data_IF_703526862563
#
_entry.id   IF_703526862563
#
_cell.length_a   1.000
_cell.length_b   1.000
_cell.length_c   1.000
_cell.angle_alpha   90.00
_cell.angle_beta   90.00
_cell.angle_gamma   90.00
#
_symmetry.space_group_name_H-M   'P 1'
#
loop_
_entity.id
_entity.type
_entity.pdbx_description
1 polymer ?
#
# COMPACT_ATOMS: atom_id res chain seq x y z
N UNK A 1 19.13 15.07 39.48
CA UNK A 1 18.59 16.24 39.23
C UNK A 1 17.44 15.52 38.22
N UNK A 2 16.29 16.06 38.80
CA UNK A 2 15.24 15.23 37.64
C UNK A 2 15.31 16.33 36.35
N UNK A 3 15.80 16.40 35.24
CA UNK A 3 15.58 16.97 34.45
C UNK A 3 14.43 17.28 34.02
N UNK A 4 13.61 18.50 34.25
CA UNK A 4 12.09 18.55 33.27
C UNK A 4 12.46 18.95 32.15
N UNK A 5 12.25 17.60 31.29
CA UNK A 5 12.04 17.99 30.21
C UNK A 5 10.88 18.18 29.98
N UNK A 6 10.27 19.51 29.61
CA UNK A 6 8.87 19.65 29.15
C UNK A 6 8.19 18.81 28.20
N UNK A 7 7.27 18.61 29.07
CA UNK A 7 6.54 17.55 28.26
C UNK A 7 5.76 18.53 27.04
N UNK A 8 6.50 18.72 25.99
CA UNK A 8 6.21 18.87 24.56
C UNK A 8 5.62 17.79 24.10
N UNK A 9 4.03 17.40 24.03
CA UNK A 9 3.72 16.53 22.71
C UNK A 9 4.50 17.47 21.68
N UNK A 10 5.52 15.97 20.92
CA UNK A 10 5.65 16.33 19.55
C UNK A 10 4.44 16.47 18.57
N UNK A 11 4.67 17.49 17.70
CA UNK A 11 3.44 17.49 16.76
C UNK A 11 3.49 16.52 16.10
N UNK A 12 2.37 16.27 15.45
CA UNK A 12 2.26 14.98 14.59
C UNK A 12 3.47 15.06 13.63
N UNK A 13 3.66 15.98 13.09
CA UNK A 13 5.20 16.57 12.04
C UNK A 13 6.37 15.84 12.86
N UNK A 14 6.46 16.52 14.15
CA UNK A 14 7.54 15.71 14.71
C UNK A 14 7.72 14.43 14.81
N UNK A 15 6.28 13.93 15.39
CA UNK A 15 6.38 12.34 15.40
C UNK A 15 6.64 11.34 14.19
N UNK A 16 6.20 11.92 12.64
CA UNK A 16 6.10 11.37 11.67
C UNK A 16 8.11 11.58 11.27
N UNK A 17 8.78 13.01 11.48
CA UNK A 17 10.34 13.25 11.01
C UNK A 17 10.62 11.81 12.28
N UNK A 18 10.25 12.00 13.50
CA UNK A 18 11.47 10.79 14.36
C UNK A 18 11.15 9.70 13.64
N UNK A 19 10.09 9.18 13.30
CA UNK A 19 9.45 7.91 12.66
C UNK A 19 10.87 7.64 11.10
N UNK A 20 10.77 8.51 10.49
CA UNK A 20 11.44 8.62 9.53
C UNK A 20 12.72 8.08 9.90
N UNK A 21 13.41 9.27 10.88
CA UNK A 21 14.64 9.09 11.03
C UNK A 21 14.90 7.39 11.52
N UNK A 22 14.20 7.18 12.59
CA UNK A 22 14.16 5.97 13.47
C UNK A 22 14.23 4.91 11.39
N UNK A 23 13.42 5.13 10.97
CA UNK A 23 13.60 4.31 9.94
C UNK A 23 14.71 4.40 8.93
N UNK A 24 15.56 5.53 8.60
CA UNK A 24 16.85 5.69 8.49
C UNK A 24 18.14 4.92 8.72
N UNK A 25 18.00 5.64 10.34
CA UNK A 25 18.69 4.41 10.72
C UNK A 25 18.69 2.72 11.01
N UNK A 26 17.59 2.31 11.16
CA UNK A 26 17.93 0.91 10.26
C UNK A 26 18.02 0.47 9.35
N UNK A 27 17.67 1.32 8.33
CA UNK A 27 18.02 1.22 6.71
C UNK A 27 19.41 1.38 6.71
N UNK A 28 19.98 2.02 7.53
CA UNK A 28 21.82 2.34 7.43
C UNK A 28 22.66 1.07 8.20
N UNK A 29 21.75 0.33 8.45
CA UNK A 29 22.24 -0.75 9.36
C UNK A 29 22.95 -1.98 8.63
N UNK A 30 23.58 -2.99 8.57
CA UNK A 30 23.40 -4.35 8.05
C UNK A 30 22.18 -5.26 8.10
N UNK A 31 21.98 -6.12 7.52
CA UNK A 31 20.68 -7.08 7.46
C UNK A 31 20.79 -7.47 9.14
N UNK A 32 19.69 -7.73 9.86
CA UNK A 32 19.79 -8.19 11.12
C UNK A 32 20.24 -7.39 12.02
N UNK A 33 20.77 -6.34 12.09
CA UNK A 33 22.22 -5.72 12.80
C UNK A 33 21.41 -5.22 13.98
N UNK A 34 19.65 -4.49 14.05
CA UNK A 34 18.66 -4.40 15.02
C UNK A 34 17.63 -5.36 15.19
N UNK A 35 17.77 -6.72 15.39
CA UNK A 35 17.09 -7.48 15.40
C UNK A 35 16.42 -7.70 16.72
N UNK A 36 17.92 -8.07 17.62
CA UNK A 36 17.47 -7.53 19.06
C UNK A 36 16.66 -6.67 19.55
N UNK A 37 16.14 -5.16 19.12
CA UNK A 37 15.72 -4.27 19.47
C UNK A 37 14.24 -4.14 18.94
N UNK A 38 13.70 -5.70 17.96
CA UNK A 38 12.68 -5.30 17.54
C UNK A 38 11.48 -5.53 18.21
N UNK A 39 11.33 -6.19 20.14
CA UNK A 39 10.43 -5.73 20.55
C UNK A 39 10.32 -4.50 21.07
N UNK A 40 11.30 -3.59 21.12
CA UNK A 40 11.27 -2.04 21.76
C UNK A 40 10.62 -1.29 20.55
N UNK A 41 10.85 -1.71 19.46
CA UNK A 41 10.74 -1.66 18.34
C UNK A 41 9.05 -1.27 17.86
N UNK A 42 8.61 -3.03 17.95
CA UNK A 42 7.19 -3.40 18.14
C UNK A 42 6.34 -2.50 19.33
N UNK A 43 6.45 -2.21 20.52
CA UNK A 43 5.70 -1.37 20.91
C UNK A 43 6.07 -0.24 20.62
N UNK A 44 7.07 0.47 20.64
CA UNK A 44 6.86 1.81 19.63
C UNK A 44 6.09 1.99 18.47
N UNK A 45 6.07 0.90 17.65
CA UNK A 45 4.87 0.71 16.57
C UNK A 45 3.66 1.20 16.80
N UNK A 46 3.30 -0.19 17.82
CA UNK A 46 2.32 -0.37 18.30
C UNK A 46 1.59 0.86 19.37
N UNK A 47 1.90 1.69 20.21
CA UNK A 47 1.90 3.26 20.25
C UNK A 47 1.90 4.07 19.55
N UNK A 48 2.43 3.80 18.30
CA UNK A 48 2.01 4.86 17.32
C UNK A 48 0.33 4.50 16.53
N UNK A 49 0.17 3.16 16.68
CA UNK A 49 -1.32 2.94 16.45
C UNK A 49 -2.16 3.12 17.30
N UNK A 50 -2.04 3.30 18.37
CA UNK A 50 -3.22 3.85 19.34
C UNK A 50 -3.59 5.07 19.19
N UNK A 51 -5.09 5.43 19.28
CA UNK A 51 -5.45 6.33 19.20
C UNK A 51 -4.93 8.23 19.26
N UNK A 52 -5.13 8.55 17.82
CA UNK A 52 -4.22 9.54 17.75
C UNK A 52 -3.14 9.48 16.30
N UNK A 53 -3.33 8.32 15.69
CA UNK A 53 -2.37 7.99 14.70
C UNK A 53 -3.02 9.36 13.20
N UNK A 54 -2.01 10.29 12.60
CA UNK A 54 -2.10 11.03 11.68
C UNK A 54 -1.50 10.40 10.40
N UNK A 55 -2.89 10.50 9.36
CA UNK A 55 -2.65 9.73 7.47
C UNK A 55 -0.56 10.15 7.62
N UNK A 56 -0.33 11.42 7.72
CA UNK A 56 1.14 11.53 8.45
C UNK A 56 1.80 10.48 8.63
N UNK A 57 1.51 10.64 10.00
CA UNK A 57 2.67 9.28 10.54
C UNK A 57 2.28 8.11 10.29
N UNK A 58 1.12 7.68 9.47
CA UNK A 58 1.31 5.90 9.40
C UNK A 58 1.64 6.25 7.85
N UNK A 59 2.00 7.32 7.33
CA UNK A 59 2.75 7.04 5.89
C UNK A 59 4.55 6.80 6.26
N UNK A 60 4.73 7.64 7.22
CA UNK A 60 6.63 6.82 7.70
C UNK A 60 6.11 5.54 8.38
N UNK A 61 4.73 5.27 9.37
CA UNK A 61 4.86 3.65 9.22
C UNK A 61 5.28 2.68 8.46
N UNK A 62 4.57 2.98 6.91
CA UNK A 62 4.38 2.10 6.05
C UNK A 62 6.13 2.08 5.41
N UNK A 63 6.84 3.27 5.07
CA UNK A 63 8.12 3.32 4.80
C UNK A 63 8.73 2.69 6.08
N UNK A 64 8.88 2.67 7.30
CA UNK A 64 9.70 2.07 8.16
C UNK A 64 9.13 0.70 8.56
N UNK A 65 7.91 -0.29 7.58
CA UNK A 65 8.04 -1.73 7.75
C UNK A 65 8.59 -1.33 6.22
N UNK A 66 8.45 -1.29 5.04
CA UNK A 66 9.61 -1.27 3.99
C UNK A 66 11.28 -1.29 4.80
N UNK A 67 11.39 -0.59 5.14
CA UNK A 67 12.49 -0.71 5.62
C UNK A 67 13.22 -2.34 6.05
N UNK A 68 12.09 -2.30 7.24
CA UNK A 68 12.14 -3.85 8.44
C UNK A 68 11.86 -4.74 7.54
N UNK A 69 11.17 -4.94 6.14
CA UNK A 69 11.41 -5.91 4.99
C UNK A 69 12.86 -5.87 4.63
N UNK A 70 13.72 -5.26 3.90
CA UNK A 70 14.44 -5.00 3.67
C UNK A 70 16.06 -5.54 4.32
N UNK A 71 15.76 -5.11 5.77
CA UNK A 71 16.75 -5.03 6.70
C UNK A 71 16.55 -6.45 7.66
N UNK A 72 15.58 -6.99 8.18
CA UNK A 72 14.79 -7.61 8.99
C UNK A 72 14.17 -8.99 8.27
N UNK A 73 15.54 -10.09 8.34
CA UNK A 73 15.14 -11.41 7.88
C UNK A 73 13.59 -11.87 8.69
N UNK A 74 13.15 -12.99 7.47
CA UNK A 74 11.21 -12.95 8.18
C UNK A 74 11.57 -14.07 8.98
N UNK A 75 12.09 -14.59 9.76
CA UNK A 75 11.70 -15.42 10.99
C UNK A 75 11.64 -14.57 11.93
N UNK A 76 12.66 -12.92 12.14
CA UNK A 76 12.57 -11.96 12.61
C UNK A 76 11.44 -11.03 13.22
N UNK A 77 10.68 -11.35 11.58
CA UNK A 77 9.26 -9.93 11.65
C UNK A 77 8.20 -10.95 12.11
N UNK A 78 8.09 -12.62 12.17
CA UNK A 78 7.02 -13.28 12.84
C UNK A 78 5.90 -12.24 13.78
N UNK A 79 6.44 -11.43 14.82
CA UNK A 79 5.37 -11.02 15.65
C UNK A 79 4.82 -9.37 15.12
N UNK A 80 5.98 -8.95 14.06
CA UNK A 80 5.46 -7.56 13.76
C UNK A 80 4.65 -7.73 12.54
N UNK A 81 4.91 -8.76 12.00
CA UNK A 81 3.71 -9.29 10.51
C UNK A 81 2.48 -9.01 10.86
N UNK A 82 1.48 -9.35 11.15
CA UNK A 82 0.01 -9.27 11.89
C UNK A 82 0.32 -7.43 11.93
N UNK A 83 1.13 -6.90 12.61
CA UNK A 83 1.24 -5.30 12.80
C UNK A 83 0.94 -4.97 11.46
N UNK A 84 1.92 -5.17 10.53
CA UNK A 84 2.29 -4.96 9.22
C UNK A 84 0.71 -4.70 8.35
N UNK A 85 -0.10 -6.15 8.22
CA UNK A 85 -0.69 -6.41 7.43
C UNK A 85 -1.93 -5.64 8.33
N UNK A 86 -2.69 -5.52 8.91
CA UNK A 86 -3.83 -5.27 9.59
C UNK A 86 -3.62 -3.77 9.33
N UNK A 87 -2.48 -2.92 9.62
CA UNK A 87 -2.57 -1.28 8.98
C UNK A 87 -2.40 -1.31 7.61
N UNK A 88 -2.43 -2.11 6.71
CA UNK A 88 -2.33 -2.48 5.13
C UNK A 88 -4.12 -2.65 5.05
N UNK A 89 -4.41 -3.47 5.84
CA UNK A 89 -6.05 -3.66 5.84
C UNK A 89 -6.78 -2.33 5.42
N UNK A 90 -6.26 -1.45 7.19
CA UNK A 90 -7.06 -0.95 7.55
C UNK A 90 -7.03 0.45 6.55
N UNK A 91 -5.51 0.64 6.01
CA UNK A 91 -5.57 1.88 5.34
C UNK A 91 -6.58 1.81 4.00
N UNK A 92 -6.36 0.51 3.24
CA UNK A 92 -7.30 0.16 2.11
C UNK A 92 -8.65 0.32 2.18
N UNK A 93 -9.02 -0.33 3.65
CA UNK A 93 -10.80 -0.43 3.63
C UNK A 93 -11.15 1.45 3.88
N UNK A 94 -9.79 2.50 4.56
CA UNK A 94 -10.73 3.82 4.46
C UNK A 94 -10.63 4.07 3.48
N UNK A 95 -9.43 3.81 1.88
CA UNK A 95 -9.15 4.42 0.51
C UNK A 95 -10.58 4.02 0.19
N UNK A 96 -11.30 2.79 0.51
CA UNK A 96 -12.64 2.07 0.00
C UNK A 96 -13.28 3.25 0.36
N UNK A 97 -13.79 3.61 1.58
CA UNK A 97 -14.77 4.52 2.02
C UNK A 97 -14.78 6.05 1.72
N UNK A 98 -13.32 6.73 1.59
CA UNK A 98 -13.46 7.65 0.61
C UNK A 98 -13.62 7.91 -1.18
N UNK A 99 -13.34 6.97 -1.66
CA UNK A 99 -13.54 6.35 -2.76
C UNK A 99 -15.27 6.07 -2.94
N UNK A 100 -16.13 5.59 -1.65
CA UNK A 100 -17.40 5.23 -1.33
C UNK A 100 -18.53 6.68 -1.28
N UNK A 101 -17.82 7.64 -0.99
CA UNK A 101 -18.42 8.48 0.21
C UNK A 101 -18.92 9.65 -1.14
N UNK A 102 -20.58 9.38 -2.08
CA UNK A 102 -20.99 10.32 -2.90
C UNK A 102 -21.35 11.29 -1.79
N UNK A 103 -21.49 12.47 -2.21
CA UNK A 103 -21.67 13.85 -1.84
C UNK A 103 -23.39 13.27 -1.43
N UNK A 104 -23.93 12.88 0.01
CA UNK A 104 -24.70 13.49 1.32
C UNK A 104 -25.89 14.41 0.01
N UNK A 105 -26.85 14.35 -0.67
CA UNK A 105 -27.14 15.87 -1.39
C UNK A 105 -28.20 16.35 -0.61
N UNK A 106 -27.43 17.67 0.22
CA UNK A 106 -27.42 18.30 1.47
C UNK A 106 -29.19 18.55 1.76
N UNK A 107 -29.83 17.83 2.34
CA UNK A 107 -31.63 17.76 2.34
C UNK A 107 -32.13 19.01 3.64
N UNK A 108 -31.62 20.40 2.92
CA UNK A 108 -32.78 21.70 3.29
C UNK A 108 -32.81 21.80 4.69
N UNK A 109 -32.53 23.01 5.25
CA UNK A 109 -33.33 23.69 5.98
C UNK A 109 -32.59 25.34 6.05
N UNK A 110 -33.24 26.28 4.90
CA UNK A 110 -33.35 27.61 5.42
C UNK A 110 -32.33 28.40 4.87
N UNK A 111 -32.66 29.18 3.54
CA UNK A 111 -32.46 30.63 3.32
C UNK A 111 -31.25 31.16 2.85
N UNK A 112 -31.29 31.30 1.49
CA UNK A 112 -30.96 32.82 0.89
C UNK A 112 -29.77 33.48 0.85
N UNK A 113 -28.85 33.50 -0.07
CA UNK A 113 -27.98 34.48 -0.80
C UNK A 113 -27.75 33.80 -2.13
N UNK A 114 -28.03 34.72 -3.05
CA UNK A 114 -27.65 34.90 -4.29
C UNK A 114 -25.98 34.76 -4.50
N UNK A 115 -25.09 34.07 -4.86
CA UNK A 115 -23.72 34.33 -6.15
C UNK A 115 -23.36 33.42 -7.25
N UNK A 116 -23.58 33.83 -8.25
CA UNK A 116 -23.38 32.93 -9.16
C UNK A 116 -22.10 32.59 -9.63
N UNK A 117 -21.96 31.43 -9.91
CA UNK A 117 -20.32 30.96 -10.36
C UNK A 117 -20.53 29.56 -10.81
N UNK A 118 -21.01 28.85 -12.24
CA UNK A 118 -19.77 28.77 -13.21
C UNK A 118 -19.24 27.47 -12.69
N UNK A 119 -19.56 26.24 -13.12
CA UNK A 119 -18.98 24.94 -12.65
C UNK A 119 -17.51 24.60 -12.40
N UNK A 120 -17.82 23.44 -11.24
CA UNK A 120 -17.33 22.38 -11.43
C UNK A 120 -18.15 21.36 -10.51
N UNK A 121 -17.45 19.80 -11.52
CA UNK A 121 -18.42 18.72 -11.02
C UNK A 121 -17.42 18.41 -9.19
N UNK A 122 -17.13 19.34 -8.30
CA UNK A 122 -16.41 18.78 -7.04
C UNK A 122 -17.14 17.87 -6.81
N UNK A 123 -16.73 16.37 -7.06
CA UNK A 123 -16.42 15.31 -5.82
C UNK A 123 -15.84 15.72 -4.98
N UNK A 124 -15.70 15.04 -3.56
CA UNK A 124 -15.12 15.33 -2.22
C UNK A 124 -13.73 14.81 -2.80
N UNK A 125 -12.42 16.15 -2.91
CA UNK A 125 -11.17 15.24 -3.21
C UNK A 125 -10.85 15.04 -2.04
N UNK A 126 -9.87 13.69 -2.07
CA UNK A 126 -8.99 13.32 -1.10
C UNK A 126 -7.89 13.95 -0.45
N UNK A 127 -8.09 14.06 0.61
CA UNK A 127 -6.84 14.96 0.75
C UNK A 127 -5.57 14.82 0.83
N UNK A 128 -4.39 15.95 0.45
CA UNK A 128 -2.92 15.77 0.51
C UNK A 128 -2.23 15.00 1.30
N UNK A 129 -2.63 14.93 2.48
CA UNK A 129 -2.11 14.10 3.62
C UNK A 129 -2.86 12.05 3.32
N UNK A 130 -3.61 11.93 2.94
CA UNK A 130 -4.74 10.99 2.57
C UNK A 130 -3.44 10.38 1.85
N UNK A 131 -3.88 11.04 0.27
CA UNK A 131 -2.74 10.88 -0.68
C UNK A 131 -1.83 10.57 -0.25
N UNK A 132 -0.24 11.08 0.53
CA UNK A 132 0.39 10.33 1.40
C UNK A 132 0.48 9.17 1.47
N UNK A 133 -0.69 8.84 2.13
CA UNK A 133 -0.67 7.21 3.72
C UNK A 133 -1.33 6.46 2.33
N UNK A 134 -1.79 6.55 1.33
CA UNK A 134 -2.57 5.82 0.26
C UNK A 134 -1.12 5.50 -0.63
N UNK A 135 -0.17 6.57 -1.41
CA UNK A 135 0.85 5.98 -1.56
C UNK A 135 1.95 5.28 -1.02
N UNK A 136 1.76 5.59 0.31
CA UNK A 136 2.96 4.77 1.01
C UNK A 136 2.25 3.01 0.95
N UNK A 137 1.21 3.54 1.58
CA UNK A 137 0.66 2.04 1.57
C UNK A 137 0.57 1.36 0.09
N UNK A 138 0.46 1.39 -0.93
CA UNK A 138 0.72 1.34 -2.30
C UNK A 138 2.24 0.64 -2.34
N UNK A 139 3.09 1.60 -2.27
CA UNK A 139 4.52 1.39 -1.94
C UNK A 139 5.10 0.00 -1.02
N UNK A 140 4.27 0.18 -0.13
CA UNK A 140 4.69 -1.39 0.70
C UNK A 140 4.08 -2.30 0.70
N UNK A 141 2.54 -2.38 -0.60
CA UNK A 141 2.58 -3.38 -1.08
C UNK A 141 3.02 -3.77 -2.16
N UNK A 142 3.59 -2.82 -2.99
CA UNK A 142 3.85 -3.55 -3.86
C UNK A 142 5.53 -4.32 -3.60
N UNK A 143 6.43 -3.40 -2.47
CA UNK A 143 7.71 -4.34 -2.07
C UNK A 143 7.62 -5.34 -1.56
N UNK A 144 6.12 -5.57 -0.58
CA UNK A 144 5.93 -7.10 -0.22
C UNK A 144 5.31 -8.21 -1.63
N UNK A 145 4.93 -7.38 -2.67
CA UNK A 145 4.88 -8.01 -3.68
C UNK A 145 6.10 -8.96 -4.81
N UNK A 146 6.81 -7.81 -4.43
CA UNK A 146 8.46 -7.95 -5.40
C UNK A 146 9.09 -8.87 -4.52
N UNK A 147 9.05 -9.18 -2.92
CA UNK A 147 10.13 -9.94 -2.50
C UNK A 147 9.69 -11.52 -3.33
N UNK A 148 10.69 -12.37 -3.19
CA UNK A 148 10.92 -13.44 -3.68
C UNK A 148 9.94 -14.27 -2.50
N UNK A 149 9.47 -15.45 -2.81
CA UNK A 149 8.26 -16.60 -2.26
C UNK A 149 9.16 -17.24 -0.92
N UNK A 150 10.46 -17.16 -0.87
CA UNK A 150 10.85 -17.77 -0.21
C UNK A 150 11.71 -17.47 0.85
N UNK A 151 11.83 -16.21 0.38
CA UNK A 151 12.17 -14.85 1.47
C UNK A 151 11.24 -14.40 1.63
N UNK A 152 9.62 -14.33 1.97
CA UNK A 152 8.82 -13.34 2.56
C UNK A 152 6.91 -14.62 2.11
N UNK A 153 7.65 -15.75 2.92
CA UNK A 153 6.65 -16.24 3.24
C UNK A 153 5.57 -16.29 4.35
N UNK A 154 5.83 -14.93 5.21
CA UNK A 154 5.11 -14.86 6.16
C UNK A 154 3.57 -13.86 4.75
N UNK A 155 3.92 -13.27 3.97
CA UNK A 155 3.07 -12.44 3.23
C UNK A 155 2.55 -13.23 1.95
N UNK A 156 2.91 -14.70 2.04
CA UNK A 156 1.98 -15.67 0.76
C UNK A 156 0.91 -16.05 1.77
N UNK A 157 1.01 -16.12 2.72
CA UNK A 157 -0.41 -16.51 3.63
C UNK A 157 -1.55 -15.32 3.78
N UNK A 158 -1.28 -14.10 3.44
CA UNK A 158 -2.04 -12.93 3.58
C UNK A 158 -2.56 -12.07 2.24
N UNK A 159 -1.78 -13.07 0.72
CA UNK A 159 -1.46 -12.98 0.01
C UNK A 159 -3.00 -12.02 -0.97
N UNK A 160 -3.60 -13.36 -0.66
CA UNK A 160 -4.98 -13.29 -1.10
C UNK A 160 -6.18 -12.73 -0.79
N UNK A 161 -5.73 -11.69 0.46
CA UNK A 161 -6.37 -10.78 0.88
C UNK A 161 -6.52 -9.11 -0.35
N UNK A 162 -5.02 -9.24 -1.01
CA UNK A 162 -4.61 -7.89 -1.83
C UNK A 162 -4.87 -8.05 -2.81
N UNK A 163 -4.75 -9.62 -3.69
CA UNK A 163 -4.32 -9.48 -4.89
C UNK A 163 -5.24 -11.01 -5.49
N UNK A 164 -5.53 -10.76 -6.63
CA UNK A 164 -6.56 -11.56 -7.48
C UNK A 164 -5.54 -13.03 -7.12
N UNK A 165 -5.94 -14.20 -6.82
CA UNK A 165 -5.39 -15.69 -7.39
C UNK A 165 -5.70 -16.39 -8.11
N UNK A 166 -7.27 -15.97 -8.21
CA UNK A 166 -7.97 -16.69 -9.32
C UNK A 166 -8.73 -16.45 -10.08
N UNK A 167 -9.07 -16.43 -11.20
CA UNK A 167 -10.07 -15.52 -11.86
C UNK A 167 -11.63 -15.15 -11.43
N UNK A 168 -11.13 -14.00 -10.86
CA UNK A 168 -12.92 -13.69 -9.91
C UNK A 168 -13.97 -13.37 -10.94
N UNK A 169 -14.01 -14.05 -12.25
CA UNK A 169 -15.05 -14.25 -13.14
C UNK A 169 -16.07 -14.11 -12.35
N UNK A 170 -16.94 -12.64 -11.44
CA UNK A 170 -18.07 -12.83 -10.75
C UNK A 170 -19.33 -13.82 -11.67
N UNK A 171 -20.29 -14.65 -11.47
CA UNK A 171 -21.09 -15.45 -11.80
C UNK A 171 -22.35 -14.37 -12.41
N UNK A 172 -22.76 -14.44 -12.99
CA UNK A 172 -23.47 -13.40 -13.70
C UNK A 172 -24.63 -14.12 -12.55
N UNK A 173 -25.43 -13.00 -12.45
CA UNK A 173 -26.90 -13.10 -11.67
C UNK A 173 -27.45 -13.42 -10.09
N UNK A 174 -28.06 -12.23 -9.04
CA UNK A 174 -29.24 -12.24 -8.77
C UNK A 174 -28.98 -11.67 -7.58
N UNK A 175 -29.62 -10.26 -7.65
CA UNK A 175 -29.83 -9.11 -6.48
C UNK A 175 -30.48 -9.47 -5.43
N UNK A 176 -30.06 -9.67 -4.03
CA UNK A 176 -30.98 -9.94 -2.54
C UNK A 176 -30.28 -10.73 -1.79
N UNK A 177 -28.52 -11.22 -1.97
CA UNK A 177 -28.23 -12.09 -0.92
C UNK A 177 -26.64 -11.26 -0.86
N UNK A 178 -26.30 -10.39 -1.40
CA UNK A 178 -25.02 -9.97 -1.93
C UNK A 178 -24.25 -9.31 -0.79
N UNK A 179 -24.55 -8.87 0.28
CA UNK A 179 -23.70 -7.79 1.32
C UNK A 179 -22.73 -8.52 2.12
N UNK A 180 -23.03 -10.03 2.02
CA UNK A 180 -22.57 -11.04 3.16
C UNK A 180 -21.12 -11.53 2.25
N UNK A 181 -21.05 -11.33 1.25
CA UNK A 181 -19.84 -11.72 0.00
C UNK A 181 -18.85 -11.11 -0.18
N UNK A 182 -18.67 -9.55 -0.38
CA UNK A 182 -17.66 -8.55 -0.11
C UNK A 182 -16.66 -8.39 0.00
N UNK A 183 -16.85 -9.02 1.45
CA UNK A 183 -15.54 -9.14 2.30
C UNK A 183 -14.57 -10.28 1.70
N UNK A 184 -14.79 -11.09 0.79
CA UNK A 184 -14.15 -12.10 0.33
C UNK A 184 -13.75 -11.75 -0.71
N UNK A 185 -13.52 -10.77 -1.21
CA UNK A 185 -12.86 -9.95 -2.69
C UNK A 185 -11.52 -9.50 -2.34
N UNK A 186 -10.76 -9.41 -2.97
CA UNK A 186 -9.32 -8.77 -2.71
C UNK A 186 -9.45 -7.06 -2.29
N UNK A 187 -8.71 -6.55 -2.22
CA UNK A 187 -8.59 -4.85 -1.46
C UNK A 187 -8.31 -4.31 -3.32
N UNK A 188 -7.34 -4.90 -3.56
CA UNK A 188 -7.06 -3.75 -4.73
C UNK A 188 -8.08 -4.26 -5.77
N UNK A 189 -8.60 -5.24 -5.93
CA UNK A 189 -9.99 -5.38 -6.99
C UNK A 189 -11.07 -4.43 -6.92
N UNK A 190 -11.83 -4.32 -5.45
CA UNK A 190 -12.57 -3.62 -4.58
C UNK A 190 -12.30 -1.79 -4.84
N UNK A 191 -10.84 -1.46 -4.81
CA UNK A 191 -10.01 0.18 -5.09
C UNK A 191 -10.74 0.22 -6.21
N UNK A 192 -9.97 -0.88 -7.04
CA UNK A 192 -9.86 -0.64 -8.57
C UNK A 192 -11.48 -0.75 -9.41
N UNK A 193 -12.39 -1.39 -8.89
CA UNK A 193 -14.16 -1.01 -9.23
C UNK A 193 -14.34 0.39 -8.58
N UNK A 194 -14.24 0.71 -7.11
CA UNK A 194 -14.23 2.06 -7.40
C UNK A 194 -13.38 3.15 -8.06
N UNK A 195 -12.33 3.12 -8.06
CA UNK A 195 -11.86 4.05 -8.86
C UNK A 195 -12.55 4.13 -10.33
N UNK A 196 -12.96 3.44 -10.63
CA UNK A 196 -13.39 3.19 -12.24
C UNK A 196 -14.50 3.92 -12.36
N UNK A 197 -15.53 3.33 -10.91
CA UNK A 197 -16.98 4.04 -11.03
C UNK A 197 -16.58 5.71 -10.77
N UNK A 198 -15.69 6.10 -9.94
CA UNK A 198 -15.57 7.29 -9.92
C UNK A 198 -14.70 8.12 -10.72
N UNK A 199 -13.75 7.52 -11.74
CA UNK A 199 -12.95 8.84 -12.40
C UNK A 199 -13.25 8.03 -13.81
N UNK A 200 -14.07 6.79 -14.08
CA UNK A 200 -14.19 6.16 -15.41
C UNK A 200 -12.93 5.30 -15.78
N UNK A 201 -13.07 4.19 -16.85
CA UNK A 201 -11.86 3.06 -17.33
C UNK A 201 -10.75 4.05 -17.82
N UNK A 202 -9.84 3.48 -16.98
CA UNK A 202 -8.48 4.00 -17.68
C UNK A 202 -8.30 3.22 -19.15
N UNK A 203 -8.55 4.00 -19.90
CA UNK A 203 -7.49 3.50 -21.53
C UNK A 203 -6.87 1.91 -21.14
N UNK A 204 -6.66 0.84 -21.31
CA UNK A 204 -5.80 -0.20 -21.57
C UNK A 204 -4.59 -0.03 -22.18
N UNK A 205 -3.42 0.31 -21.36
CA UNK A 205 -1.91 0.26 -22.42
C UNK A 205 -1.54 -0.65 -22.81
N UNK A 206 -1.67 0.04 -24.70
CA UNK A 206 -1.46 -0.81 -25.88
C UNK A 206 -0.50 -1.90 -26.14
N UNK A 207 -0.41 -3.16 -25.94
CA UNK A 207 0.56 -3.75 -25.71
C UNK A 207 1.04 -4.18 -24.34
N UNK A 208 0.59 -4.04 -23.34
CA UNK A 208 1.01 -4.18 -22.20
C UNK A 208 2.14 -5.78 -22.08
N UNK A 209 3.25 -6.06 -21.06
CA UNK A 209 3.29 -7.61 -21.23
C UNK A 209 3.15 -8.29 -20.37
N UNK A 210 2.27 -9.31 -20.72
CA UNK A 210 1.60 -10.06 -19.93
C UNK A 210 2.40 -10.65 -18.50
N UNK A 211 3.86 -9.99 -18.64
CA UNK A 211 4.71 -10.52 -17.46
C UNK A 211 5.31 -8.68 -16.91
N UNK A 212 4.37 -8.61 -16.01
CA UNK A 212 5.11 -7.01 -15.28
C UNK A 212 6.16 -7.10 -14.74
N UNK A 213 7.09 -6.44 -14.86
CA UNK A 213 8.16 -6.89 -13.94
C UNK A 213 8.10 -5.52 -12.57
N UNK A 214 8.16 -6.26 -11.47
CA UNK A 214 8.53 -5.58 -10.39
C UNK A 214 9.28 -5.39 -9.99
N UNK A 215 9.74 -4.09 -9.09
CA UNK A 215 8.63 -3.49 -8.40
C UNK A 215 7.84 -2.19 -9.25
N UNK A 216 6.46 -2.47 -9.07
CA UNK A 216 6.01 -1.33 -10.16
C UNK A 216 5.21 0.14 -10.00
N UNK A 217 5.79 0.43 -8.59
CA UNK A 217 5.36 1.94 -8.41
C UNK A 217 6.90 2.29 -8.03
N UNK A 218 7.00 3.47 -9.29
CA UNK A 218 8.62 4.59 -9.25
C UNK A 218 7.70 5.92 -8.32
N UNK A 219 6.83 6.01 -8.86
CA UNK A 219 6.17 7.59 -7.71
C UNK A 219 6.50 8.33 -6.69
N UNK A 220 6.92 9.53 -6.91
CA UNK A 220 7.42 9.85 -5.21
C UNK A 220 6.77 10.70 -4.54
N UNK A 221 5.64 11.40 -5.60
CA UNK A 221 4.69 11.80 -4.56
C UNK A 221 3.31 11.78 -5.55
N UNK A 222 2.06 11.85 -5.31
CA UNK A 222 0.78 12.40 -6.18
C UNK A 222 -0.23 13.17 -5.66
N UNK A 223 -0.81 14.20 -6.93
CA UNK A 223 -1.13 14.91 -6.73
C UNK A 223 -2.62 14.70 -6.85
N UNK A 224 -2.97 13.57 -7.20
CA UNK A 224 -4.37 12.94 -7.19
C UNK A 224 -3.89 11.36 -7.55
N UNK A 225 -5.12 10.64 -6.67
CA UNK A 225 -5.28 9.41 -6.57
C UNK A 225 -5.44 8.51 -7.72
N UNK A 226 -5.90 9.51 -8.98
CA UNK A 226 -6.17 8.52 -10.55
C UNK A 226 -4.92 7.88 -10.49
N UNK A 227 -3.48 9.11 -10.34
CA UNK A 227 -2.15 8.49 -10.85
C UNK A 227 -1.85 7.24 -9.63
N UNK A 228 -2.92 6.24 -9.05
CA UNK A 228 -2.60 5.20 -8.92
C UNK A 228 -3.22 3.98 -9.48
N UNK A 229 -4.18 4.58 -9.95
CA UNK A 229 -5.15 3.95 -10.69
C UNK A 229 -3.67 2.56 -12.22
N UNK A 230 -2.79 2.88 -12.48
CA UNK A 230 -2.18 2.29 -13.77
C UNK A 230 -1.58 1.51 -12.46
N UNK A 231 -1.30 1.16 -11.08
CA UNK A 231 -0.87 -0.08 -10.03
C UNK A 231 -1.88 -0.95 -9.80
N UNK A 232 -2.80 -0.40 -9.35
CA UNK A 232 -4.12 -1.11 -9.34
C UNK A 232 -4.43 -1.89 -10.23
N UNK A 233 -4.83 -1.09 -11.70
CA UNK A 233 -5.05 -2.32 -12.95
C UNK A 233 -3.92 -3.03 -13.02
N UNK A 234 -2.78 -2.39 -13.14
CA UNK A 234 -1.49 -3.28 -13.02
C UNK A 234 -1.59 -5.01 -12.19
N UNK A 235 -2.09 -4.81 -10.66
CA UNK A 235 -1.93 -6.03 -10.35
C UNK A 235 -3.05 -6.53 -10.06
N UNK A 236 -4.51 -5.89 -10.92
CA UNK A 236 -5.53 -6.84 -10.95
C UNK A 236 -5.02 -8.14 -12.46
N UNK A 237 -4.47 -7.66 -13.14
CA UNK A 237 -4.91 -8.15 -14.27
C UNK A 237 -3.28 -9.57 -14.14
N UNK A 238 -2.21 -8.96 -13.34
CA UNK A 238 -1.30 -9.52 -13.52
C UNK A 238 -1.01 -10.81 -12.32
N UNK A 239 -1.99 -10.98 -11.57
CA UNK A 239 -2.39 -12.32 -10.42
C UNK A 239 -3.64 -13.30 -11.38
N UNK A 240 -4.29 -12.63 -12.27
CA UNK A 240 -5.75 -12.98 -12.89
C UNK A 240 -5.17 -14.27 -13.88
N UNK A 241 -4.25 -13.67 -14.81
CA UNK A 241 -4.15 -14.28 -16.06
C UNK A 241 -3.20 -15.66 -16.08
N UNK A 242 -3.13 -16.46 -14.50
CA UNK A 242 -2.07 -17.15 -13.87
C UNK A 242 -3.27 -18.34 -14.21
N UNK A 243 -4.46 -18.64 -13.84
CA UNK A 243 -5.37 -19.56 -14.29
C UNK A 243 -5.66 -20.29 -15.30
N UNK A 244 -5.81 -19.50 -16.79
CA UNK A 244 -6.03 -20.22 -17.38
C UNK A 244 -5.30 -20.84 -18.79
N UNK A 245 -3.39 -20.42 -18.20
CA UNK A 245 -2.78 -20.96 -19.14
C UNK A 245 -2.19 -22.23 -18.44
N UNK A 246 -3.38 -23.24 -17.80
CA UNK A 246 -2.80 -24.72 -16.84
C UNK A 246 -3.18 -26.22 -17.84
N UNK A 247 -3.43 -25.99 -19.07
CA UNK A 247 -3.20 -27.04 -19.98
C UNK A 247 -2.71 -27.04 -21.56
N UNK A 248 -1.10 -26.70 -21.86
CA UNK A 248 -0.41 -26.98 -22.60
C UNK A 248 0.61 -26.49 -22.92
N UNK A 249 1.62 -26.40 -21.80
CA UNK A 249 3.24 -26.42 -21.75
C UNK A 249 3.73 -26.71 -20.86
N UNK A 250 4.72 -28.35 -22.09
CA UNK A 250 5.75 -28.78 -21.12
C UNK A 250 6.29 -28.25 -19.97
N UNK A 251 7.06 -28.54 -18.84
CA UNK A 251 8.24 -27.59 -18.19
C UNK A 251 9.27 -27.62 -19.22
N UNK A 252 9.79 -26.92 -19.77
CA UNK A 252 10.85 -26.73 -20.45
C UNK A 252 11.88 -26.17 -19.35
N UNK A 253 13.05 -27.59 -18.80
CA UNK A 253 13.73 -27.43 -18.28
C UNK A 253 15.25 -26.53 -18.15
N UNK A 254 15.82 -26.05 -17.64
CA UNK A 254 16.54 -25.14 -17.89
C UNK A 254 16.68 -23.48 -17.79
N UNK A 255 15.29 -23.17 -16.66
CA UNK A 255 15.58 -21.41 -15.70
C UNK A 255 17.08 -22.11 -15.17
N UNK A 256 18.45 -21.67 -15.33
CA UNK A 256 19.68 -21.76 -14.21
C UNK A 256 19.03 -21.41 -13.23
N UNK A 257 19.24 -22.44 -11.56
CA UNK A 257 18.63 -21.58 -10.37
C UNK A 257 20.03 -20.06 -10.66
N UNK A 258 20.67 -19.93 -10.76
CA UNK A 258 21.37 -18.92 -10.75
C UNK A 258 20.60 -17.71 -11.50
N UNK A 259 19.74 -17.78 -12.20
CA UNK A 259 19.55 -16.72 -13.36
C UNK A 259 18.29 -16.46 -12.56
N UNK A 260 17.34 -17.32 -11.54
CA UNK A 260 16.38 -17.15 -10.70
C UNK A 260 16.82 -16.26 -9.56
N UNK A 261 18.33 -16.90 -8.98
CA UNK A 261 18.60 -16.03 -8.02
C UNK A 261 19.28 -14.76 -8.13
N UNK A 262 19.92 -14.17 -9.45
CA UNK A 262 20.38 -13.29 -9.81
C UNK A 262 18.88 -11.93 -10.32
N UNK A 263 18.17 -12.83 -10.34
CA UNK A 263 16.93 -11.39 -10.72
C UNK A 263 16.31 -11.17 -9.37
N UNK A 264 16.18 -12.12 -8.82
CA UNK A 264 15.92 -11.86 -6.80
C UNK A 264 16.56 -10.90 -6.14
N UNK A 265 18.51 -10.85 -6.49
CA UNK A 265 19.21 -9.91 -5.88
C UNK A 265 19.00 -8.66 -6.62
N UNK A 266 18.66 -8.18 -8.60
CA UNK A 266 17.86 -7.07 -8.71
C UNK A 266 17.23 -6.71 -7.98
N UNK A 267 16.49 -6.98 -8.17
CA UNK A 267 14.34 -7.00 -7.86
C UNK A 267 15.26 -6.30 -5.91
N UNK A 268 16.05 -6.62 -5.10
CA UNK A 268 15.57 -6.36 -3.72
C UNK A 268 16.73 -4.64 -3.79
N UNK A 269 18.01 -5.27 -4.65
CA UNK A 269 18.26 -3.97 -4.96
C UNK A 269 17.92 -2.27 -5.40
N UNK A 270 16.71 -2.90 -6.13
CA UNK A 270 15.79 -1.99 -7.08
C UNK A 270 14.60 -1.31 -5.89
N UNK A 271 14.49 -1.94 -5.02
CA UNK A 271 13.98 -2.22 -3.55
C UNK A 271 14.33 -0.90 -2.71
N UNK A 272 15.82 -1.61 -2.01
CA UNK A 272 16.56 -0.47 -1.79
C UNK A 272 16.79 0.37 -2.18
N UNK A 273 17.10 1.24 -3.73
CA UNK A 273 17.17 1.99 -4.22
C UNK A 273 16.27 2.92 -4.01
N UNK A 274 14.63 2.60 -4.19
CA UNK A 274 13.43 3.13 -4.11
C UNK A 274 13.40 3.61 -2.58
N UNK A 275 13.56 2.99 -1.63
CA UNK A 275 13.65 3.75 -0.49
C UNK A 275 14.38 4.40 -0.10
N UNK A 276 15.33 4.54 -0.64
CA UNK A 276 16.64 5.51 -0.26
C UNK A 276 16.43 6.65 -1.22
N UNK A 277 15.17 6.87 -2.35
CA UNK A 277 14.84 8.07 -2.69
C UNK A 277 13.98 8.29 -1.54
N UNK A 278 12.71 7.57 -1.02
CA UNK A 278 11.90 8.33 -0.33
C UNK A 278 12.52 8.75 1.03
N UNK A 279 13.67 8.74 1.33
CA UNK A 279 14.47 9.45 2.40
C UNK A 279 14.84 10.96 2.25
N UNK A 280 15.12 10.60 0.78
CA UNK A 280 15.26 12.12 0.46
C UNK A 280 14.46 13.28 -0.34
N UNK A 281 13.16 13.03 -0.48
CA UNK A 281 11.78 13.61 -0.13
C UNK A 281 11.52 14.06 1.09
N UNK A 282 11.48 15.63 1.11
CA UNK A 282 10.79 16.52 1.86
C UNK A 282 9.34 16.31 2.26
N UNK A 283 9.11 16.14 3.76
CA UNK A 283 7.69 16.34 4.49
C UNK A 283 6.95 17.30 3.82
N UNK A 284 7.11 18.68 3.43
CA UNK A 284 6.47 19.91 3.54
C UNK A 284 6.31 19.93 2.09
N UNK A 285 6.22 18.86 1.21
CA UNK A 285 4.93 19.11 -0.33
C UNK A 285 3.21 19.60 0.04
#
# INVERSE_FOLDING_TARGET
MQSGALKLYPSFEQKAMLLKRQAFAVFSGEIDQYHLYLPLIQERLTENLRVGQTSLVAAQMFLFFRVLLLRISPQHLTSLWPIMVTELIQTFLQLEEDLTEEEEPAKSSSKISKAKGSGDGSGAEIQPNELCLYLAACKFLDTALSFPPDRMQLFQMYKWAFVPEVDTESPPVTSHLVENHQECQPHIVRIMDLLKMKYGEPKPPEGTPRNPKFPLLSLRSVSSITQLMPFFQTLCWAFTARGSDSQNSQPSAAASVDSLGSNSIRILQQLEDSVECDFLENMES
#
